data_IF_599475710200
#
_entry.id   IF_599475710200
#
_cell.length_a   1.000
_cell.length_b   1.000
_cell.length_c   1.000
_cell.angle_alpha   90.00
_cell.angle_beta   90.00
_cell.angle_gamma   90.00
#
_symmetry.space_group_name_H-M   'P 1'
#
loop_
_entity.id
_entity.type
_entity.pdbx_description
1 polymer ?
#
# COMPACT_ATOMS: atom_id res chain seq x y z
N UNK A 1 7.71 8.08 14.38
CA UNK A 1 7.08 8.71 15.54
C UNK A 1 6.92 7.84 16.35
N UNK A 2 7.60 8.03 17.66
CA UNK A 2 7.14 7.03 18.88
C UNK A 2 5.75 6.38 19.20
N UNK A 3 5.43 5.52 19.48
CA UNK A 3 4.10 5.17 20.30
C UNK A 3 3.34 5.49 21.16
N UNK A 4 4.39 5.90 21.70
CA UNK A 4 3.75 6.61 23.20
C UNK A 4 3.29 8.00 22.86
N UNK A 5 3.67 8.79 21.55
CA UNK A 5 3.45 10.22 21.75
C UNK A 5 1.83 9.52 20.82
N UNK A 6 2.21 9.06 19.41
CA UNK A 6 0.96 8.60 18.67
C UNK A 6 -0.29 8.13 19.75
N UNK A 7 0.06 7.85 20.98
CA UNK A 7 -1.49 6.97 21.72
C UNK A 7 -1.68 8.37 22.76
N UNK A 8 -0.82 9.49 22.03
CA UNK A 8 -1.51 10.62 23.10
C UNK A 8 -1.76 11.78 22.36
N UNK A 9 -1.47 12.17 21.19
CA UNK A 9 -2.31 12.28 19.97
C UNK A 9 -3.94 12.69 20.17
N UNK A 10 -4.04 13.98 19.59
CA UNK A 10 -5.22 14.63 19.17
C UNK A 10 -5.94 13.77 18.39
N UNK A 11 -7.19 13.22 17.84
CA UNK A 11 -7.40 12.22 17.08
C UNK A 11 -7.53 12.68 15.74
N UNK A 12 -7.53 13.59 15.22
CA UNK A 12 -7.33 14.06 13.87
C UNK A 12 -5.97 14.29 13.82
N UNK A 13 -5.08 14.38 15.06
CA UNK A 13 -3.23 14.40 14.12
C UNK A 13 -3.41 12.99 14.15
N UNK A 14 -3.48 12.24 14.76
CA UNK A 14 -3.14 10.96 14.75
C UNK A 14 -3.74 10.03 13.76
N UNK A 15 -4.72 11.10 13.03
CA UNK A 15 -5.44 10.68 11.52
C UNK A 15 -4.83 10.81 10.50
N UNK A 16 -4.19 12.06 10.37
CA UNK A 16 -2.84 12.95 9.97
C UNK A 16 -1.46 11.59 9.78
N UNK A 17 -1.26 11.32 10.49
CA UNK A 17 -0.25 9.89 10.52
C UNK A 17 -0.51 8.98 9.64
N UNK A 18 -1.19 8.14 9.95
CA UNK A 18 -2.02 6.96 9.21
C UNK A 18 -2.51 7.67 7.86
N UNK A 19 -2.83 8.30 7.37
CA UNK A 19 -3.32 8.89 6.64
C UNK A 19 -2.45 8.32 5.26
N UNK A 20 -0.91 8.61 5.43
CA UNK A 20 -0.11 8.58 4.01
C UNK A 20 0.01 7.12 4.00
N UNK A 21 -0.34 6.42 5.42
CA UNK A 21 -0.13 4.79 5.10
C UNK A 21 -1.34 3.61 4.75
N UNK A 22 -2.44 4.27 4.16
CA UNK A 22 -3.70 3.67 3.46
C UNK A 22 -4.91 5.38 3.80
N UNK A 23 -5.10 5.87 2.37
CA UNK A 23 -6.34 6.80 2.58
C UNK A 23 -7.64 5.88 2.22
N UNK A 24 -7.66 5.08 3.72
CA UNK A 24 -9.55 4.36 3.92
C UNK A 24 -10.07 4.85 5.22
N UNK A 25 -11.13 6.13 4.98
CA UNK A 25 -11.33 6.45 6.46
C UNK A 25 -11.64 5.39 7.81
N UNK A 26 -11.77 4.61 7.35
CA UNK A 26 -12.69 3.35 8.02
C UNK A 26 -11.46 3.00 8.90
N UNK A 27 -10.50 2.13 8.12
CA UNK A 27 -8.92 1.87 8.79
C UNK A 27 -8.40 2.80 9.46
N UNK A 28 -8.27 4.12 9.22
CA UNK A 28 -8.05 4.85 9.70
C UNK A 28 -8.78 5.35 11.26
N UNK A 29 -10.13 5.58 10.99
CA UNK A 29 -10.78 5.67 11.93
C UNK A 29 -11.18 4.69 13.28
N UNK A 30 -10.70 3.42 12.46
CA UNK A 30 -10.90 2.64 13.93
C UNK A 30 -9.55 2.29 14.72
N UNK A 31 -8.27 2.93 13.98
CA UNK A 31 -6.99 2.36 14.70
C UNK A 31 -6.74 3.73 15.47
N UNK A 32 -7.37 4.86 15.79
CA UNK A 32 -7.45 6.22 15.65
C UNK A 32 -8.14 5.74 17.40
N UNK A 33 -9.11 5.56 17.20
CA UNK A 33 -10.15 4.63 18.09
C UNK A 33 -9.59 3.89 19.53
N UNK A 34 -8.76 2.52 19.23
CA UNK A 34 -8.63 1.64 19.77
C UNK A 34 -6.95 2.03 20.53
N UNK A 35 -7.08 3.34 20.23
CA UNK A 35 -5.75 3.85 21.01
C UNK A 35 -6.32 4.21 22.58
N UNK A 36 -5.18 3.84 23.48
CA UNK A 36 -3.64 3.35 23.91
C UNK A 36 -3.42 2.03 23.13
N UNK A 37 -2.25 2.27 22.19
CA UNK A 37 -1.81 0.53 22.25
C UNK A 37 -0.69 0.41 23.21
N UNK A 38 -0.70 -0.79 24.09
CA UNK A 38 0.51 -1.74 24.59
C UNK A 38 1.99 -1.45 23.52
N UNK A 39 1.76 -1.82 22.41
CA UNK A 39 3.16 -1.80 21.94
C UNK A 39 2.86 -2.20 20.31
N UNK A 40 3.93 -2.12 19.50
CA UNK A 40 3.63 -2.16 18.02
C UNK A 40 3.03 -3.07 17.31
N UNK A 41 3.32 -4.47 18.63
CA UNK A 41 2.75 -5.46 17.97
C UNK A 41 0.99 -5.37 18.03
N UNK A 42 0.54 -4.73 19.39
CA UNK A 42 -0.89 -4.31 19.37
C UNK A 42 -1.17 -3.69 18.18
N UNK A 43 -0.85 -2.57 18.19
CA UNK A 43 -1.17 -1.61 16.64
C UNK A 43 -1.08 -2.29 15.27
N UNK A 44 0.07 -3.42 14.91
CA UNK A 44 -0.23 -3.90 13.75
C UNK A 44 -0.87 -4.94 13.99
N UNK A 45 -1.20 -5.39 14.97
CA UNK A 45 -2.62 -6.72 14.68
C UNK A 45 -4.16 -6.34 14.67
N UNK A 46 -4.27 -4.44 15.33
CA UNK A 46 -5.41 -4.08 14.86
C UNK A 46 -5.66 -3.55 13.89
N UNK A 47 -4.17 -2.68 13.22
CA UNK A 47 -4.36 -2.72 11.75
C UNK A 47 -4.45 -4.04 10.57
N UNK A 48 -4.30 -5.23 11.09
CA UNK A 48 -4.50 -6.16 10.45
C UNK A 48 -6.29 -6.39 10.27
N UNK A 49 -6.77 -6.59 11.46
CA UNK A 49 -8.26 -6.37 11.36
C UNK A 49 -9.00 -5.54 10.99
N UNK A 50 -8.23 -4.37 10.99
CA UNK A 50 -9.07 -3.27 10.18
C UNK A 50 -8.92 -2.90 9.15
N UNK A 51 -8.02 -3.59 8.78
CA UNK A 51 -7.96 -4.04 6.94
C UNK A 51 -8.48 -5.30 6.72
N UNK A 52 -8.96 -6.22 7.00
CA UNK A 52 -10.20 -7.19 6.39
C UNK A 52 -11.42 -7.26 6.89
N UNK A 53 -12.14 -7.78 5.80
CA UNK A 53 -11.56 -7.38 4.15
C UNK A 53 -11.63 -6.02 3.91
N UNK A 54 -11.04 -5.45 2.94
CA UNK A 54 -11.03 -3.96 2.17
C UNK A 54 -12.79 -4.23 1.52
N UNK A 55 -13.38 -3.01 1.41
CA UNK A 55 -14.21 -3.25 0.33
C UNK A 55 -14.09 -2.83 -0.73
N UNK A 56 -14.60 -3.32 -2.29
CA UNK A 56 -14.41 -2.76 -3.82
C UNK A 56 -14.24 -1.26 -3.98
N UNK A 57 -14.93 -0.72 -3.14
CA UNK A 57 -14.97 1.13 -3.23
C UNK A 57 -13.49 1.49 -1.88
N UNK A 58 -13.34 0.75 -1.13
CA UNK A 58 -12.35 1.16 -0.39
C UNK A 58 -10.60 0.79 -1.07
N UNK A 59 -10.98 -0.28 -2.18
CA UNK A 59 -9.37 -0.54 -2.43
C UNK A 59 -9.69 0.56 -4.02
N UNK A 60 -10.78 0.92 -4.35
CA UNK A 60 -10.53 1.88 -5.52
C UNK A 60 -10.50 2.80 -5.07
N UNK A 61 -10.76 3.41 -4.08
CA UNK A 61 -10.48 4.70 -3.48
C UNK A 61 -8.92 4.83 -3.13
N UNK A 62 -8.63 3.67 -2.47
CA UNK A 62 -6.74 3.97 -2.24
C UNK A 62 -5.91 3.38 -3.44
N UNK A 63 -6.17 2.55 -4.64
CA UNK A 63 -6.06 2.75 -6.05
C UNK A 63 -5.60 4.37 -6.73
N UNK A 64 -6.46 5.12 -6.32
CA UNK A 64 -6.46 6.23 -7.29
C UNK A 64 -5.53 7.18 -7.04
N UNK A 65 -5.09 7.35 -6.03
CA UNK A 65 -3.77 7.77 -5.36
C UNK A 65 -2.42 6.93 -5.85
N UNK A 66 -2.55 6.23 -5.97
CA UNK A 66 -1.26 4.73 -6.02
C UNK A 66 -1.08 4.95 -7.65
N UNK A 67 0.97 5.26 -7.69
CA UNK A 67 1.92 5.19 -8.59
C UNK A 67 1.57 4.15 -9.38
N UNK A 68 1.86 4.31 -10.34
CA UNK A 68 2.19 2.67 -11.45
C UNK A 68 3.70 2.13 -10.63
N UNK A 69 4.06 0.75 -10.49
CA UNK A 69 5.70 0.38 -10.18
C UNK A 69 6.14 0.66 -11.79
N UNK A 70 7.23 1.11 -11.38
CA UNK A 70 8.35 1.30 -12.66
C UNK A 70 8.08 2.72 -12.91
N UNK A 71 7.08 3.53 -12.39
CA UNK A 71 7.03 5.38 -12.29
C UNK A 71 7.33 6.00 -11.18
N UNK A 72 8.46 6.97 -11.41
CA UNK A 72 8.60 7.71 -10.18
C UNK A 72 7.52 8.73 -9.36
N UNK A 73 6.85 8.41 -8.32
CA UNK A 73 6.02 9.25 -8.02
C UNK A 73 7.08 10.83 -7.92
N UNK A 74 5.90 11.76 -8.16
CA UNK A 74 6.28 13.06 -8.46
C UNK A 74 5.64 14.34 -7.01
N UNK A 75 6.31 15.13 -7.06
CA UNK A 75 5.81 16.04 -5.70
C UNK A 75 6.70 15.38 -4.49
N UNK A 76 6.18 16.20 -3.16
CA UNK A 76 6.79 16.40 -1.82
C UNK A 76 5.72 15.90 -1.00
N UNK A 77 4.47 15.30 -1.20
CA UNK A 77 3.47 14.77 -0.52
C UNK A 77 4.22 13.20 0.27
N UNK A 78 3.76 13.32 1.33
CA UNK A 78 4.37 11.77 2.20
C UNK A 78 4.22 10.76 1.81
N UNK A 79 2.95 10.35 0.61
CA UNK A 79 2.24 9.37 -0.23
C UNK A 79 3.57 8.80 -1.34
N UNK A 80 3.88 10.47 -1.92
CA UNK A 80 4.87 10.25 -2.96
C UNK A 80 6.56 10.13 -2.37
N UNK A 81 6.96 10.47 -1.67
CA UNK A 81 7.88 9.81 -0.58
C UNK A 81 7.80 8.11 -0.03
N UNK A 82 7.05 7.79 0.46
CA UNK A 82 7.07 6.32 0.54
C UNK A 82 7.19 5.58 -0.54
N UNK A 83 6.48 6.16 -1.52
CA UNK A 83 6.23 5.26 -2.64
C UNK A 83 7.44 4.86 -3.30
N UNK A 84 8.29 6.43 -2.98
CA UNK A 84 9.83 6.28 -4.14
C UNK A 84 10.78 5.36 -2.55
N UNK A 85 10.38 5.75 -1.64
CA UNK A 85 11.19 4.71 -0.75
C UNK A 85 10.60 3.09 -0.81
N UNK A 86 9.56 2.97 -1.13
CA UNK A 86 9.14 1.10 -1.54
C UNK A 86 9.55 0.97 -2.81
N UNK A 87 10.08 2.01 -3.95
CA UNK A 87 10.45 1.39 -5.45
C UNK A 87 11.90 1.70 -5.30
N UNK A 88 12.93 1.97 -4.36
CA UNK A 88 14.21 2.25 -4.31
C UNK A 88 15.38 0.96 -5.02
N UNK A 89 14.85 -0.03 -4.72
CA UNK A 89 15.57 -1.20 -4.39
C UNK A 89 14.85 -1.54 -6.12
N UNK A 90 14.61 -0.98 -6.81
CA UNK A 90 14.34 -1.50 -8.49
C UNK A 90 15.21 -0.83 -8.83
N UNK A 91 16.07 -2.01 -9.72
CA UNK A 91 16.55 -2.25 -10.57
C UNK A 91 15.94 -2.31 -12.15
N UNK A 92 15.94 -1.20 -12.94
CA UNK A 92 15.03 -1.49 -14.19
C UNK A 92 16.43 -1.03 -15.19
N UNK A 93 16.55 -2.49 -15.75
CA UNK A 93 17.38 -1.94 -17.07
C UNK A 93 15.92 -1.70 -18.64
N UNK A 94 16.51 -1.37 -19.69
CA UNK A 94 15.82 -1.06 -20.42
C UNK A 94 14.59 -2.43 -20.65
N UNK A 95 15.26 -3.21 -20.95
CA UNK A 95 14.44 -4.41 -21.44
C UNK A 95 12.77 -4.61 -20.36
N UNK A 96 13.64 -4.33 -18.47
CA UNK A 96 12.83 -4.94 -17.55
C UNK A 96 11.80 -3.51 -18.09
N UNK A 97 12.04 -2.46 -17.75
CA UNK A 97 11.42 -1.38 -18.24
C UNK A 97 10.30 -1.23 -19.08
N UNK A 98 10.57 -1.80 -20.70
CA UNK A 98 9.98 -1.94 -21.37
C UNK A 98 8.92 -2.82 -21.12
N UNK A 99 9.09 -4.07 -20.36
CA UNK A 99 8.60 -5.56 -20.04
C UNK A 99 7.08 -5.15 -19.10
N UNK A 100 7.77 -4.58 -17.71
CA UNK A 100 7.01 -3.37 -16.78
C UNK A 100 5.55 -2.63 -17.69
N UNK A 101 6.00 -1.38 -18.31
CA UNK A 101 4.95 -0.86 -18.79
C UNK A 101 3.94 -1.63 -19.61
N UNK A 102 4.39 -2.60 -20.70
CA UNK A 102 3.30 -3.36 -21.36
C UNK A 102 2.59 -4.36 -20.66
N UNK A 103 3.25 -4.98 -19.43
CA UNK A 103 2.21 -5.33 -18.64
C UNK A 103 1.26 -4.60 -17.20
N UNK A 104 2.14 -3.21 -17.08
CA UNK A 104 0.93 -2.58 -16.63
C UNK A 104 -0.41 -1.71 -17.64
N UNK A 105 0.05 -1.78 -18.59
CA UNK A 105 -1.01 -1.29 -19.85
C UNK A 105 -2.24 -2.44 -20.08
N UNK A 106 -1.96 -3.66 -19.88
CA UNK A 106 -2.53 -5.10 -20.33
C UNK A 106 -3.17 -5.23 -19.21
N UNK A 107 -2.59 -4.99 -17.20
CA UNK A 107 -3.59 -5.03 -15.98
C UNK A 107 -4.54 -3.86 -16.34
N UNK A 108 -4.16 -2.64 -16.45
CA UNK A 108 -5.24 -1.46 -16.78
C UNK A 108 -6.45 -1.91 -17.51
N UNK A 109 -5.69 -2.57 -18.65
CA UNK A 109 -7.12 -2.89 -20.19
C UNK A 109 -8.13 -4.26 -19.51
N UNK A 110 -7.25 -4.81 -18.33
CA UNK A 110 -8.61 -6.28 -18.00
C UNK A 110 -8.99 -6.00 -16.86
N UNK A 111 -8.41 -5.36 -15.85
CA UNK A 111 -8.43 -5.26 -14.32
C UNK A 111 -9.47 -3.87 -14.01
N UNK A 112 -9.20 -2.83 -15.08
CA UNK A 112 -9.33 -1.08 -14.85
C UNK A 112 -9.32 -0.46 -13.45
N UNK A 113 -7.87 -1.14 -13.43
CA UNK A 113 -7.21 -0.78 -11.83
C UNK A 113 -5.74 -0.45 -12.35
N UNK A 114 -5.08 0.10 -11.47
CA UNK A 114 -3.20 0.02 -11.73
C UNK A 114 -2.74 -0.99 -11.09
N UNK A 115 -2.02 -2.11 -10.96
CA UNK A 115 -1.40 -2.96 -10.43
C UNK A 115 -0.50 -2.77 -9.25
N UNK A 116 -1.12 -3.18 -8.77
CA UNK A 116 -0.58 -2.90 -7.17
C UNK A 116 0.05 -3.67 -6.64
N UNK A 117 1.55 -3.90 -6.20
CA UNK A 117 2.20 -4.82 -5.66
C UNK A 117 3.32 -4.41 -4.66
N UNK A 118 3.16 -4.74 -3.44
CA UNK A 118 4.52 -4.61 -1.93
C UNK A 118 5.61 -4.66 -3.15
N UNK A 119 6.40 -3.47 -3.21
CA UNK A 119 7.55 -3.48 -4.21
C UNK A 119 8.80 -3.79 -2.73
N UNK A 120 8.89 -3.34 -1.59
CA UNK A 120 9.95 -3.32 -0.77
C UNK A 120 10.01 -4.60 -0.90
N UNK A 121 11.64 -5.25 -1.17
CA UNK A 121 12.33 -6.31 -0.96
C UNK A 121 12.31 -7.54 -1.86
N UNK A 122 11.24 -7.00 -3.30
CA UNK A 122 11.57 -7.83 -4.74
C UNK A 122 12.20 -6.88 -5.63
N UNK A 123 12.75 -7.85 -6.55
CA UNK A 123 13.48 -7.44 -7.61
C UNK A 123 12.61 -7.08 -8.80
N UNK A 124 12.93 -6.47 -9.37
CA UNK A 124 11.59 -5.97 -10.84
C UNK A 124 11.36 -7.12 -11.33
N UNK A 125 12.23 -8.03 -11.54
CA UNK A 125 11.61 -9.79 -12.50
C UNK A 125 10.77 -10.31 -11.54
N UNK A 126 10.59 -10.30 -10.31
CA UNK A 126 9.80 -10.78 -9.62
C UNK A 126 8.67 -10.29 -9.49
N UNK A 127 8.16 -8.88 -9.57
CA UNK A 127 7.35 -8.04 -10.10
C UNK A 127 6.66 -8.38 -11.04
N UNK A 128 7.53 -8.58 -12.33
CA UNK A 128 6.84 -8.16 -13.59
C UNK A 128 6.54 -9.45 -13.25
N UNK A 129 6.95 -11.02 -13.25
CA UNK A 129 6.61 -12.38 -13.02
C UNK A 129 5.31 -12.53 -12.13
N UNK A 130 4.99 -11.51 -11.22
CA UNK A 130 3.95 -11.29 -10.65
C UNK A 130 2.58 -10.52 -11.38
N UNK A 131 3.10 -9.52 -11.63
CA UNK A 131 1.82 -8.60 -12.70
C UNK A 131 1.28 -9.86 -14.26
N UNK A 132 2.32 -10.39 -14.57
CA UNK A 132 2.27 -11.95 -15.76
C UNK A 132 1.32 -12.50 -14.94
N UNK A 133 1.40 -13.10 -13.92
CA UNK A 133 0.98 -14.30 -13.40
C UNK A 133 -0.95 -13.90 -13.09
N UNK A 134 -0.52 -12.89 -12.25
CA UNK A 134 -1.83 -12.12 -12.20
C UNK A 134 -2.61 -11.98 -13.01
N UNK A 135 -2.26 -11.62 -14.38
CA UNK A 135 -2.98 -11.72 -15.56
C UNK A 135 -4.04 -12.61 -16.10
N UNK A 136 -4.04 -14.03 -15.43
CA UNK A 136 -4.30 -15.51 -15.72
C UNK A 136 -5.45 -15.58 -14.75
N UNK A 137 -5.52 -14.53 -13.61
CA UNK A 137 -6.59 -14.37 -12.61
C UNK A 137 -7.99 -13.92 -12.96
N UNK A 138 -9.17 -14.51 -12.17
CA UNK A 138 -10.50 -13.58 -12.79
C UNK A 138 -10.22 -12.42 -11.61
N UNK A 139 -11.34 -11.65 -12.47
CA UNK A 139 -11.95 -10.26 -10.94
C UNK A 139 -11.93 -10.84 -9.77
N UNK A 140 -12.30 -11.47 -9.15
CA UNK A 140 -12.90 -11.88 -7.61
C UNK A 140 -11.77 -12.21 -7.17
N UNK A 141 -10.83 -13.31 -7.74
CA UNK A 141 -9.32 -13.44 -7.27
C UNK A 141 -8.28 -12.12 -7.43
N UNK A 142 -8.55 -11.43 -8.44
CA UNK A 142 -7.15 -10.59 -7.98
C UNK A 142 -7.47 -9.39 -7.26
N UNK A 143 -9.14 -9.14 -7.41
CA UNK A 143 -9.74 -8.18 -6.25
C UNK A 143 -9.16 -8.32 -4.76
N UNK A 144 -9.07 -9.79 -4.61
CA UNK A 144 -8.50 -10.30 -3.74
C UNK A 144 -6.90 -9.97 -2.84
N UNK A 145 -6.31 -10.31 -4.45
CA UNK A 145 -4.90 -10.27 -4.42
C UNK A 145 -4.39 -9.03 -4.21
N UNK A 146 -5.39 -7.97 -4.70
CA UNK A 146 -5.55 -6.79 -4.68
C UNK A 146 -5.47 -5.93 -3.01
N UNK A 147 -6.34 -6.90 -2.40
CA UNK A 147 -6.53 -6.20 -0.96
C UNK A 147 -5.44 -6.45 -0.13
N UNK A 148 -4.45 -7.85 -0.16
CA UNK A 148 -4.12 -8.09 0.25
C UNK A 148 -2.61 -7.70 -0.28
N UNK A 149 -1.65 -6.98 -1.26
CA UNK A 149 -0.76 -6.22 -0.94
C UNK A 149 -1.28 -5.28 -1.23
N UNK A 150 -2.26 -4.61 -0.45
CA UNK A 150 -2.93 -2.75 -0.16
C UNK A 150 -2.64 -3.01 1.43
N UNK A 151 -3.35 -4.12 2.23
CA UNK A 151 -2.73 -4.38 3.72
C UNK A 151 -1.24 -4.23 3.92
N UNK A 152 -0.55 -4.69 2.65
CA UNK A 152 0.97 -5.64 3.30
C UNK A 152 1.71 -3.73 3.41
N UNK A 153 1.39 -3.30 2.05
CA UNK A 153 1.76 -1.54 1.73
C UNK A 153 1.68 -0.71 3.42
N UNK A 154 0.17 -1.22 3.06
CA UNK A 154 -0.20 0.08 5.08
C UNK A 154 0.59 -0.19 5.92
N UNK A 155 0.78 -1.83 6.44
CA UNK A 155 1.14 -2.03 7.36
C UNK A 155 2.86 -1.49 7.23
N UNK A 156 3.70 -2.17 6.47
CA UNK A 156 4.41 -1.53 6.06
C UNK A 156 4.63 0.01 6.17
N UNK A 157 4.12 0.49 5.84
CA UNK A 157 4.11 2.00 6.26
C UNK A 157 4.15 2.43 7.33
N UNK A 158 2.65 1.98 7.97
CA UNK A 158 2.36 2.40 9.04
C UNK A 158 3.85 1.63 10.46
N UNK A 159 4.35 0.76 9.92
CA UNK A 159 5.71 0.18 11.00
C UNK A 159 6.66 1.43 11.05
N UNK A 160 6.86 1.94 9.99
CA UNK A 160 7.50 2.46 8.95
C UNK A 160 7.77 4.53 10.14
N UNK A 161 6.04 4.82 9.94
CA UNK A 161 5.86 5.78 10.57
C UNK A 161 5.45 5.88 12.06
N UNK A 162 5.26 4.64 13.04
CA UNK A 162 4.92 4.87 13.92
C UNK A 162 5.81 3.73 14.41
N UNK A 163 6.71 3.47 15.40
CA UNK A 163 7.67 2.92 16.38
C UNK A 163 7.64 2.97 17.40
N UNK A 164 7.42 1.79 18.04
CA UNK A 164 7.59 1.75 19.74
C UNK A 164 7.62 0.23 20.18
#
# INVERSE_FOLDING_TARGET
>A
MDLHVFNNLPEADAAAVLRPCLDVERWINELVAARPYADSAALTAAAQRSAAPFGESEIAAALAHHPRIGERAQGDSAEASLSRGEQASLRLDDDVTSRLAEANRRYEARFNRVFLIRAAGRSSNEILAECERRLGNDQDTELREVAEQLRAIALLRMSSAVRG
#
